data_IF_836159743055
#
_entry.id   IF_836159743055
#
_cell.length_a   1.000
_cell.length_b   1.000
_cell.length_c   1.000
_cell.angle_alpha   90.00
_cell.angle_beta   90.00
_cell.angle_gamma   90.00
#
_symmetry.space_group_name_H-M   'P 1'
#
loop_
_entity.id
_entity.type
_entity.pdbx_description
1 polymer ?
#
# COMPACT_ATOMS: atom_id res chain seq x y z
N UNK A 1 5.28 6.62 13.03
CA UNK A 1 5.55 4.91 12.16
C UNK A 1 4.96 3.97 12.32
N UNK A 2 3.83 3.98 13.05
CA UNK A 2 3.03 2.74 13.61
C UNK A 2 2.13 3.18 12.79
N UNK A 3 1.37 4.24 12.57
CA UNK A 3 0.41 4.53 11.31
C UNK A 3 0.71 4.17 10.17
N UNK A 4 2.07 4.36 9.43
CA UNK A 4 2.25 3.54 8.13
C UNK A 4 2.19 2.21 8.23
N UNK A 5 2.49 1.83 8.98
CA UNK A 5 2.57 -0.18 9.31
C UNK A 5 1.24 0.00 8.91
N UNK A 6 -0.09 0.32 9.34
CA UNK A 6 -1.66 0.12 9.05
C UNK A 6 -1.69 0.40 7.94
N UNK A 7 -0.96 0.85 6.57
CA UNK A 7 -1.31 1.02 5.60
C UNK A 7 -0.65 0.24 4.82
N UNK A 8 0.15 -0.12 5.00
CA UNK A 8 0.94 -1.45 4.07
C UNK A 8 0.58 -3.12 4.59
N UNK A 9 -0.22 -2.85 6.03
CA UNK A 9 -0.87 -4.02 6.17
C UNK A 9 -1.45 -4.90 5.54
N UNK A 10 -2.80 -4.33 4.54
CA UNK A 10 -3.53 -5.23 3.54
C UNK A 10 -2.06 -5.61 2.15
N UNK A 11 -1.73 -4.71 1.90
CA UNK A 11 -0.24 -4.68 0.78
C UNK A 11 0.35 -6.34 0.92
N UNK A 12 0.86 -6.15 2.20
CA UNK A 12 1.45 -7.28 2.83
C UNK A 12 1.02 -8.73 2.62
N UNK A 13 -0.40 -8.85 3.37
CA UNK A 13 -1.29 -9.36 3.30
C UNK A 13 -1.74 -10.23 1.69
N UNK A 14 -1.66 -9.14 1.01
CA UNK A 14 -2.08 -9.80 -0.36
C UNK A 14 -0.65 -10.32 -0.89
N UNK A 15 0.70 -9.92 -0.70
CA UNK A 15 1.51 -10.55 -1.06
C UNK A 15 1.99 -11.90 -0.28
N UNK A 16 1.40 -12.01 1.21
CA UNK A 16 1.33 -13.24 1.71
C UNK A 16 0.58 -14.59 0.76
N UNK A 17 -0.85 -13.68 0.64
CA UNK A 17 -1.76 -14.45 0.14
C UNK A 17 -1.58 -14.79 -1.48
N UNK A 18 -0.70 -14.35 -2.44
CA UNK A 18 0.11 -14.88 -3.55
C UNK A 18 0.68 -15.60 -3.43
N UNK A 19 1.47 -15.65 -2.92
CA UNK A 19 2.56 -17.06 -2.06
C UNK A 19 2.33 -18.44 -1.82
N UNK A 20 1.41 -17.96 -1.10
CA UNK A 20 0.66 -19.41 0.02
C UNK A 20 -0.51 -19.67 -1.02
N UNK A 21 -1.40 -19.22 -2.15
CA UNK A 21 -2.41 -19.86 -3.24
C UNK A 21 -1.51 -19.53 -4.44
N UNK A 22 -0.50 -20.19 -4.84
CA UNK A 22 -0.13 -19.90 -6.00
C UNK A 22 -1.21 -20.58 -6.97
N UNK A 23 -1.02 -20.30 -8.44
CA UNK A 23 -2.15 -20.57 -9.49
C UNK A 23 -1.16 -21.97 -9.78
N UNK A 24 0.19 -21.72 -10.03
CA UNK A 24 0.72 -22.48 -10.56
C UNK A 24 2.21 -22.77 -9.81
N UNK A 25 2.73 -23.94 -9.18
CA UNK A 25 3.83 -24.24 -8.43
C UNK A 25 3.22 -24.46 -7.26
N UNK A 26 4.06 -25.19 -5.77
CA UNK A 26 4.07 -25.26 -4.62
C UNK A 26 3.96 -23.95 -3.72
N UNK A 27 2.38 -24.13 -2.93
CA UNK A 27 2.37 -22.94 -1.99
C UNK A 27 3.73 -22.55 -1.27
N UNK A 28 4.24 -21.21 -0.73
CA UNK A 28 5.43 -20.83 -0.20
C UNK A 28 4.67 -20.38 1.16
N UNK A 29 4.58 -20.85 2.83
CA UNK A 29 4.28 -20.67 3.55
C UNK A 29 5.08 -19.67 4.18
N UNK A 30 4.07 -18.16 4.48
CA UNK A 30 4.57 -16.89 4.84
C UNK A 30 4.21 -17.05 7.08
N UNK A 31 5.92 -17.00 7.29
CA UNK A 31 5.74 -16.93 8.50
C UNK A 31 5.09 -15.55 9.44
N UNK A 32 5.82 -14.60 8.81
CA UNK A 32 6.02 -13.62 9.09
C UNK A 32 6.07 -12.26 8.45
N UNK A 33 5.94 -11.54 8.12
CA UNK A 33 5.83 -9.97 7.60
C UNK A 33 6.47 -8.33 8.36
N UNK A 34 7.33 -7.58 7.89
CA UNK A 34 7.66 -6.69 8.21
C UNK A 34 8.16 -5.62 7.25
N UNK A 35 8.34 -4.41 7.29
CA UNK A 35 8.73 -3.18 6.78
C UNK A 35 9.72 -3.00 7.35
N UNK A 36 10.72 -2.83 6.09
CA UNK A 36 11.94 -2.49 6.46
C UNK A 36 11.79 -0.97 5.38
N UNK A 37 11.80 -0.04 6.59
CA UNK A 37 11.86 1.33 6.65
C UNK A 37 13.31 1.95 6.61
N UNK A 38 13.46 2.64 5.06
CA UNK A 38 14.71 3.22 4.96
C UNK A 38 14.56 5.20 4.84
N UNK A 39 14.91 5.67 5.84
CA UNK A 39 14.89 7.49 5.89
C UNK A 39 16.33 7.83 5.62
N UNK A 40 15.91 8.99 4.80
CA UNK A 40 17.19 9.55 4.23
C UNK A 40 17.48 10.50 5.69
N UNK A 41 18.81 10.16 6.08
CA UNK A 41 19.70 10.92 7.63
C UNK A 41 20.54 12.41 6.83
N UNK A 42 20.59 12.56 6.07
CA UNK A 42 22.16 13.73 5.24
C UNK A 42 21.94 13.40 3.90
N UNK A 43 22.89 14.21 3.80
CA UNK A 43 23.73 14.54 2.58
C UNK A 43 25.12 14.98 2.76
N UNK A 44 26.45 14.27 2.74
CA UNK A 44 27.34 14.36 3.17
C UNK A 44 28.21 14.34 1.51
N UNK A 45 29.17 15.34 1.21
CA UNK A 45 30.50 15.58 0.39
C UNK A 45 31.43 14.53 0.89
N UNK A 46 31.72 13.99 -0.69
CA UNK A 46 32.91 12.99 -0.71
C UNK A 46 34.04 13.58 -1.28
N UNK A 47 35.67 13.22 -0.61
CA UNK A 47 36.73 13.22 -0.70
C UNK A 47 36.83 13.45 -2.93
N UNK A 48 35.97 12.78 -3.69
CA UNK A 48 36.12 13.04 -4.89
C UNK A 48 35.30 14.00 -5.78
N UNK A 49 34.47 14.65 -4.43
CA UNK A 49 33.66 15.73 -5.53
C UNK A 49 32.18 14.89 -5.08
N UNK A 50 31.74 14.07 -4.86
CA UNK A 50 30.72 13.09 -5.15
C UNK A 50 30.01 13.62 -3.70
N UNK A 51 29.07 13.23 -3.46
CA UNK A 51 27.64 13.39 -2.18
C UNK A 51 27.20 11.69 -1.89
N UNK A 52 27.64 11.31 -0.52
CA UNK A 52 27.08 10.51 0.61
C UNK A 52 25.95 11.04 0.97
N UNK A 53 25.17 10.06 0.75
CA UNK A 53 23.33 9.84 1.53
C UNK A 53 23.57 9.37 2.90
N UNK A 54 23.34 9.76 3.45
CA UNK A 54 23.20 8.31 5.39
C UNK A 54 21.48 8.65 5.36
N UNK A 55 21.71 6.86 5.74
CA UNK A 55 20.41 6.45 5.83
C UNK A 55 20.32 5.39 6.93
N UNK A 56 19.31 5.87 7.36
CA UNK A 56 18.51 4.93 8.86
C UNK A 56 17.79 3.84 8.27
N UNK A 57 17.75 2.85 8.67
CA UNK A 57 16.56 2.09 8.90
C UNK A 57 16.05 1.20 9.87
N UNK A 58 14.65 1.33 9.75
CA UNK A 58 13.92 0.64 10.97
C UNK A 58 12.79 -0.58 10.58
N UNK A 59 13.53 -1.95 11.09
CA UNK A 59 12.22 -2.92 10.65
C UNK A 59 10.92 -2.51 11.57
N UNK A 60 9.79 -2.93 11.33
CA UNK A 60 8.41 -3.01 12.05
C UNK A 60 7.86 -4.14 11.44
N UNK A 61 7.65 -4.93 12.48
CA UNK A 61 6.83 -5.70 12.67
C UNK A 61 5.31 -6.02 12.23
N UNK A 62 4.69 -6.79 11.20
CA UNK A 62 3.01 -6.41 10.89
C UNK A 62 2.70 -7.68 11.24
N UNK A 63 1.78 -7.64 12.09
CA UNK A 63 1.32 -8.78 11.92
C UNK A 63 0.09 -9.26 10.98
N UNK A 64 0.37 -10.50 11.12
CA UNK A 64 -0.67 -11.33 10.11
C UNK A 64 -2.05 -10.88 10.54
N UNK A 65 -3.26 -10.89 9.76
CA UNK A 65 -4.61 -10.84 9.95
C UNK A 65 -5.40 -10.69 8.58
N UNK A 66 -5.34 -12.33 8.28
CA UNK A 66 -5.96 -12.80 7.04
C UNK A 66 -7.82 -12.77 7.07
N UNK A 67 -8.20 -12.45 8.32
CA UNK A 67 -9.58 -12.24 8.21
C UNK A 67 -10.26 -10.92 7.70
N UNK A 68 -9.52 -9.96 8.33
CA UNK A 68 -9.49 -8.38 8.11
C UNK A 68 -9.68 -8.20 6.16
N UNK A 69 -8.23 -9.00 5.83
CA UNK A 69 -7.92 -8.97 4.18
C UNK A 69 -8.64 -9.67 3.12
N UNK A 70 -9.15 -10.55 3.99
CA UNK A 70 -10.56 -11.04 3.15
C UNK A 70 -11.73 -10.41 3.16
N UNK A 71 -11.76 -9.74 4.20
CA UNK A 71 -12.77 -8.80 4.48
C UNK A 71 -12.95 -7.75 3.47
N UNK A 72 -12.28 -7.08 3.47
CA UNK A 72 -11.61 -5.65 2.55
C UNK A 72 -11.73 -6.60 1.06
N UNK A 73 -10.97 -7.37 0.87
CA UNK A 73 -11.44 -7.68 -0.72
C UNK A 73 -13.30 -8.31 -0.51
N UNK A 74 -13.90 -8.35 0.07
CA UNK A 74 -15.21 -9.01 0.21
C UNK A 74 -15.60 -7.47 -0.20
N UNK A 75 -15.33 -7.15 0.66
CA UNK A 75 -15.83 -5.43 0.54
C UNK A 75 -15.55 -4.64 -0.59
N UNK A 76 -14.63 -4.76 -1.03
CA UNK A 76 -14.07 -4.22 -2.74
C UNK A 76 -15.04 -5.07 -3.74
N UNK A 77 -15.03 -5.88 -3.69
CA UNK A 77 -15.77 -7.13 -4.55
C UNK A 77 -17.01 -6.23 -4.76
N UNK A 78 -17.51 -6.14 -3.58
CA UNK A 78 -19.05 -6.08 -3.82
C UNK A 78 -19.34 -4.18 -4.31
N UNK A 79 -18.59 -3.28 -3.88
CA UNK A 79 -17.84 -1.64 -4.62
C UNK A 79 -17.82 -1.83 -6.19
N UNK A 80 -16.79 -3.03 -6.60
CA UNK A 80 -17.10 -3.25 -8.03
C UNK A 80 -18.16 -4.00 -8.70
N UNK A 81 -18.90 -4.34 -8.16
CA UNK A 81 -19.83 -5.46 -8.32
C UNK A 81 -21.45 -4.38 -8.34
N UNK A 82 -21.45 -3.81 -7.35
CA UNK A 82 -22.39 -2.88 -6.82
C UNK A 82 -22.95 -1.57 -7.86
N UNK A 83 -23.43 -0.72 -7.19
CA UNK A 83 -23.70 0.52 -8.03
C UNK A 83 -22.65 1.32 -7.77
N UNK A 84 -22.45 2.55 -8.93
CA UNK A 84 -21.39 3.71 -8.11
C UNK A 84 -21.46 4.50 -7.06
N UNK A 85 -20.66 3.61 -6.31
CA UNK A 85 -20.17 4.82 -4.98
C UNK A 85 -20.85 6.49 -5.07
N UNK A 86 -21.55 6.86 -4.37
CA UNK A 86 -21.49 8.61 -4.20
C UNK A 86 -19.61 8.85 -4.22
N UNK A 87 -19.38 10.32 -4.54
CA UNK A 87 -17.95 10.41 -4.74
C UNK A 87 -17.75 11.33 -2.94
N UNK A 88 -16.56 10.98 -2.65
CA UNK A 88 -16.13 11.58 -1.56
C UNK A 88 -16.47 12.88 -1.26
N UNK A 89 -16.86 13.64 -0.34
CA UNK A 89 -17.31 15.10 0.10
C UNK A 89 -16.12 15.85 0.07
N UNK A 90 -14.61 15.59 -0.20
CA UNK A 90 -13.45 16.48 -0.31
C UNK A 90 -12.83 15.62 -1.35
N UNK A 91 -13.19 15.32 -2.47
CA UNK A 91 -12.79 14.56 -3.49
C UNK A 91 -12.52 15.05 -4.49
N UNK A 92 -11.22 15.88 -4.74
CA UNK A 92 -10.69 16.61 -5.58
C UNK A 92 -10.73 16.46 -7.01
N UNK A 93 -10.21 14.96 -7.25
CA UNK A 93 -10.39 14.24 -8.41
C UNK A 93 -12.30 14.05 -8.96
N UNK A 94 -13.20 14.33 -7.53
CA UNK A 94 -13.93 13.81 -8.33
C UNK A 94 -14.49 14.97 -8.89
N UNK A 95 -14.50 16.52 -8.30
CA UNK A 95 -14.89 17.38 -8.64
C UNK A 95 -14.59 18.10 -9.74
N UNK A 96 -13.23 17.72 -9.95
CA UNK A 96 -12.51 17.87 -11.13
C UNK A 96 -13.34 17.01 -12.49
N UNK A 97 -13.65 16.21 -12.58
CA UNK A 97 -14.37 15.30 -13.25
C UNK A 97 -15.52 15.88 -13.76
N UNK A 98 -16.22 16.70 -12.48
CA UNK A 98 -17.98 16.67 -12.61
C UNK A 98 -17.76 18.14 -13.51
N UNK A 99 -16.77 18.89 -12.89
CA UNK A 99 -17.00 20.10 -13.83
C UNK A 99 -16.22 20.27 -15.15
N UNK A 100 -15.08 19.19 -15.58
CA UNK A 100 -14.55 18.70 -17.12
C UNK A 100 -16.13 18.32 -17.98
N UNK A 101 -16.96 17.30 -17.19
CA UNK A 101 -18.12 16.98 -17.80
C UNK A 101 -19.08 17.72 -18.55
N UNK A 102 -19.33 18.64 -17.63
CA UNK A 102 -20.17 19.96 -17.74
C UNK A 102 -19.35 20.79 -18.71
N UNK A 103 -18.36 20.96 -18.80
CA UNK A 103 -17.52 21.74 -20.12
C UNK A 103 -17.95 20.98 -21.33
N UNK A 104 -18.24 19.76 -21.58
CA UNK A 104 -18.29 18.80 -22.58
C UNK A 104 -19.99 18.92 -23.47
N UNK A 105 -20.48 19.38 -22.54
CA UNK A 105 -21.94 19.65 -23.03
C UNK A 105 -22.17 20.60 -23.66
#
# INVERSE_FOLDING_TARGET
DRDNAQFYAPQLEAYAYALENPEKGKPFPVSSMGLLIWKLAGVTPTADGAHGFGVTQHYLHVTRDQAQFKSLIADLINVIEGELPDAGVDCDTCNYLTKRLSLER
#
